data_IF_944323441767
#
_entry.id   IF_944323441767
#
_cell.length_a   1.000
_cell.length_b   1.000
_cell.length_c   1.000
_cell.angle_alpha   90.00
_cell.angle_beta   90.00
_cell.angle_gamma   90.00
#
_symmetry.space_group_name_H-M   'P 1'
#
loop_
_entity.id
_entity.type
_entity.pdbx_description
1 polymer ?
#
# COMPACT_ATOMS: atom_id res chain seq x y z
N UNK A 1 -69.45 0.13 -39.07
CA UNK A 1 -70.18 -0.37 -38.05
C UNK A 1 -68.59 -0.21 -37.34
N UNK A 2 -67.70 1.00 -37.00
CA UNK A 2 -66.49 1.04 -36.07
C UNK A 2 -66.98 0.79 -35.01
N UNK A 3 -66.54 -0.44 -34.10
CA UNK A 3 -65.96 -0.14 -32.55
C UNK A 3 -65.09 0.87 -32.14
N UNK A 4 -64.60 1.72 -31.59
CA UNK A 4 -63.94 2.49 -31.16
C UNK A 4 -63.88 2.04 -29.25
N UNK A 5 -62.70 1.14 -29.31
CA UNK A 5 -62.61 0.80 -28.23
C UNK A 5 -61.78 1.65 -27.51
N UNK A 6 -61.63 2.66 -26.66
CA UNK A 6 -61.01 3.72 -25.71
C UNK A 6 -60.16 2.53 -24.43
N UNK A 7 -59.27 2.51 -25.07
CA UNK A 7 -57.90 2.02 -24.37
C UNK A 7 -57.58 3.10 -23.10
N UNK A 8 -57.92 2.92 -22.06
CA UNK A 8 -57.81 3.57 -20.36
C UNK A 8 -56.43 2.60 -20.43
N UNK A 9 -55.30 3.48 -19.56
CA UNK A 9 -53.83 2.96 -19.36
C UNK A 9 -54.56 2.51 -17.32
N UNK A 10 -54.91 1.60 -17.48
CA UNK A 10 -55.06 0.84 -15.89
C UNK A 10 -53.69 0.93 -14.62
N UNK A 11 -53.43 1.98 -14.13
CA UNK A 11 -52.49 1.36 -12.57
C UNK A 11 -51.34 1.34 -12.78
N UNK A 12 -50.21 2.05 -14.18
CA UNK A 12 -49.07 1.55 -14.25
C UNK A 12 -47.76 2.43 -13.47
N UNK A 13 -48.26 3.51 -12.97
CA UNK A 13 -47.57 4.42 -12.12
C UNK A 13 -47.06 4.66 -11.02
N UNK A 14 -47.54 3.58 -10.10
CA UNK A 14 -46.68 3.43 -8.98
C UNK A 14 -45.70 1.99 -8.96
N UNK A 15 -46.19 0.73 -9.41
CA UNK A 15 -45.38 -0.34 -9.82
C UNK A 15 -44.31 -0.58 -10.19
N UNK A 16 -44.25 0.59 -11.41
CA UNK A 16 -42.82 0.60 -12.00
C UNK A 16 -41.81 1.73 -11.31
N UNK A 17 -41.93 2.68 -10.88
CA UNK A 17 -41.55 3.30 -9.87
C UNK A 17 -40.36 2.77 -8.64
N UNK A 18 -41.51 2.28 -7.97
CA UNK A 18 -41.24 1.23 -7.07
C UNK A 18 -39.87 -0.45 -6.99
N UNK A 19 -41.09 -0.52 -8.22
CA UNK A 19 -39.72 -1.87 -9.39
C UNK A 19 -38.63 -1.20 -9.31
N UNK A 20 -38.21 0.16 -9.90
CA UNK A 20 -36.96 0.63 -10.49
C UNK A 20 -36.22 1.18 -9.18
N UNK A 21 -37.37 1.61 -8.10
CA UNK A 21 -36.72 2.06 -6.79
C UNK A 21 -35.62 0.72 -6.15
N UNK A 22 -36.28 -0.29 -6.48
CA UNK A 22 -36.27 -1.70 -5.71
C UNK A 22 -34.91 -2.53 -6.55
N UNK A 23 -34.85 -2.25 -7.94
CA UNK A 23 -33.65 -2.52 -8.68
C UNK A 23 -32.61 -1.68 -8.75
N UNK A 24 -32.69 -0.30 -8.43
CA UNK A 24 -31.25 0.98 -8.05
C UNK A 24 -31.21 0.26 -6.79
N UNK A 25 -31.92 -0.01 -5.52
CA UNK A 25 -31.54 -0.28 -4.34
C UNK A 25 -31.22 -1.47 -4.36
N UNK A 26 -31.04 -2.43 -5.11
CA UNK A 26 -30.76 -3.62 -5.50
C UNK A 26 -29.29 -3.95 -6.58
N UNK A 27 -29.05 -2.85 -6.97
CA UNK A 27 -28.02 -2.48 -7.91
C UNK A 27 -26.73 -1.79 -7.22
N UNK A 28 -27.04 -1.33 -6.00
CA UNK A 28 -26.03 -0.92 -4.53
C UNK A 28 -25.48 -2.42 -4.59
N UNK A 29 -23.97 -2.46 -4.68
CA UNK A 29 -23.59 -3.34 -4.41
C UNK A 29 -23.22 -3.16 -2.37
N UNK A 30 -24.31 -3.82 -1.98
CA UNK A 30 -24.03 -4.03 -0.81
C UNK A 30 -23.30 -5.78 -0.20
N UNK A 31 -22.03 -4.83 0.03
CA UNK A 31 -21.12 -5.99 0.09
C UNK A 31 -21.55 -7.12 1.49
N UNK A 32 -22.32 -7.91 1.39
CA UNK A 32 -22.35 -9.09 2.28
C UNK A 32 -21.18 -9.20 3.36
N UNK A 33 -21.56 -9.66 4.19
CA UNK A 33 -20.26 -10.29 5.26
C UNK A 33 -19.94 -11.59 4.80
N UNK A 34 -18.85 -11.99 4.40
CA UNK A 34 -18.32 -13.23 4.04
C UNK A 34 -17.82 -14.41 5.29
N UNK A 35 -17.39 -13.59 6.09
CA UNK A 35 -17.01 -14.53 7.34
C UNK A 35 -18.38 -14.34 8.88
N UNK A 36 -17.43 -14.49 10.12
CA UNK A 36 -18.55 -14.66 10.85
C UNK A 36 -18.50 -13.59 12.26
N UNK A 37 -19.49 -13.50 13.12
CA UNK A 37 -19.24 -13.14 14.37
C UNK A 37 -18.03 -13.65 15.41
N UNK A 38 -17.25 -12.87 16.07
CA UNK A 38 -16.45 -12.93 17.08
C UNK A 38 -16.79 -12.51 18.09
N UNK A 39 -16.97 -12.84 19.44
CA UNK A 39 -17.00 -12.38 20.65
C UNK A 39 -15.79 -11.59 20.77
N UNK A 40 -15.83 -9.94 20.76
CA UNK A 40 -14.36 -9.28 21.51
C UNK A 40 -13.47 -9.99 22.33
N UNK A 41 -13.95 -10.80 23.52
CA UNK A 41 -13.08 -11.32 24.34
C UNK A 41 -12.29 -12.18 24.08
N UNK A 42 -12.63 -12.88 22.86
CA UNK A 42 -11.74 -13.91 22.33
C UNK A 42 -10.53 -13.30 21.64
N UNK A 43 -10.68 -12.05 21.38
CA UNK A 43 -9.66 -11.03 20.74
C UNK A 43 -8.39 -11.29 21.94
N UNK A 44 -7.01 -11.36 21.63
CA UNK A 44 -5.80 -11.06 21.98
C UNK A 44 -5.82 -9.91 23.39
N UNK A 45 -5.61 -10.59 24.12
CA UNK A 45 -5.35 -8.73 25.11
C UNK A 45 -4.10 -7.95 24.49
N UNK A 46 -3.43 -8.38 24.01
CA UNK A 46 -2.17 -7.64 23.75
C UNK A 46 -2.41 -6.57 22.78
N UNK A 47 -3.28 -6.74 22.10
CA UNK A 47 -3.80 -5.74 20.71
C UNK A 47 -4.79 -4.68 21.26
N UNK A 48 -4.41 -3.52 21.37
CA UNK A 48 -4.72 -1.98 21.46
C UNK A 48 -6.46 -2.16 21.26
N UNK A 49 -7.23 -1.25 22.31
CA UNK A 49 -8.69 -1.82 21.84
C UNK A 49 -9.13 -1.13 20.57
N UNK A 50 -8.48 0.08 19.80
CA UNK A 50 -9.08 0.09 18.35
C UNK A 50 -8.71 -1.09 17.34
N UNK A 51 -7.75 -1.77 17.97
CA UNK A 51 -6.82 -2.66 16.86
C UNK A 51 -8.09 -3.96 17.11
N UNK A 52 -8.21 -4.40 18.14
CA UNK A 52 -9.45 -5.21 18.54
C UNK A 52 -11.30 -5.01 17.52
N UNK A 53 -11.33 -4.13 17.47
CA UNK A 53 -12.32 -3.60 16.55
C UNK A 53 -12.00 -3.73 15.76
N UNK A 54 -10.96 -3.23 14.85
CA UNK A 54 -10.55 -3.57 13.70
C UNK A 54 -10.56 -5.43 13.26
N UNK A 55 -9.88 -5.78 13.85
CA UNK A 55 -9.79 -7.01 13.72
C UNK A 55 -11.41 -7.54 13.94
N UNK A 56 -12.31 -7.31 14.88
CA UNK A 56 -13.78 -8.09 15.02
C UNK A 56 -14.65 -7.75 13.59
N UNK A 57 -14.10 -6.23 13.28
CA UNK A 57 -14.61 -6.03 12.42
C UNK A 57 -14.28 -6.84 10.95
N UNK A 58 -13.00 -6.98 10.69
CA UNK A 58 -12.67 -7.48 9.33
C UNK A 58 -13.01 -9.49 9.34
N UNK A 59 -12.43 -9.98 10.39
CA UNK A 59 -13.45 -11.31 10.82
C UNK A 59 -15.11 -11.09 9.94
N UNK A 60 -15.70 -9.85 10.33
CA UNK A 60 -17.23 -10.68 10.02
C UNK A 60 -17.07 -10.51 8.70
N UNK A 61 -16.21 -9.32 7.85
CA UNK A 61 -16.62 -9.68 6.69
C UNK A 61 -16.05 -10.29 6.13
N UNK A 62 -14.99 -11.01 6.60
CA UNK A 62 -14.05 -12.21 5.82
C UNK A 62 -13.44 -12.01 4.68
N UNK A 63 -14.08 -10.74 4.09
CA UNK A 63 -13.07 -10.34 2.65
C UNK A 63 -13.30 -8.91 2.82
N UNK A 64 -12.08 -8.58 3.06
CA UNK A 64 -11.86 -7.14 4.08
C UNK A 64 -10.33 -6.58 3.45
N UNK A 65 -10.07 -4.93 3.51
CA UNK A 65 -8.91 -4.30 3.70
C UNK A 65 -8.59 -3.41 4.76
N UNK A 66 -7.23 -3.37 5.26
CA UNK A 66 -7.02 -2.59 6.26
C UNK A 66 -6.34 -1.82 5.85
N UNK A 67 -6.55 -0.68 5.70
CA UNK A 67 -6.07 0.39 4.99
C UNK A 67 -5.40 1.44 6.21
N UNK A 68 -4.63 1.03 7.20
CA UNK A 68 -3.93 1.62 8.90
C UNK A 68 -2.49 2.49 8.08
N UNK A 69 -2.32 3.82 8.78
CA UNK A 69 -1.23 4.07 8.56
C UNK A 69 -0.47 3.18 9.74
N UNK A 70 1.47 3.81 8.93
CA UNK A 70 2.74 3.44 9.71
C UNK A 70 2.30 3.19 11.18
N UNK A 71 3.17 2.00 12.06
CA UNK A 71 3.14 2.19 13.40
C UNK A 71 1.44 1.67 14.16
N UNK A 72 0.29 1.50 13.37
CA UNK A 72 -0.61 1.05 14.34
C UNK A 72 -1.03 -0.15 14.29
N UNK A 73 -0.09 -1.08 14.25
CA UNK A 73 0.06 -2.25 14.41
C UNK A 73 -0.81 -3.67 13.23
N UNK A 74 -0.60 -2.81 12.03
CA UNK A 74 -1.08 -3.72 10.81
C UNK A 74 -0.41 -5.17 11.14
N UNK A 75 0.27 -5.92 11.27
CA UNK A 75 1.05 -7.39 11.52
C UNK A 75 0.09 -7.71 12.57
N UNK A 76 -0.15 -7.05 13.57
CA UNK A 76 -0.71 -7.70 15.06
C UNK A 76 -1.95 -8.14 14.49
N UNK A 77 -2.79 -6.88 13.55
CA UNK A 77 -4.20 -6.63 12.89
C UNK A 77 -4.30 -8.49 12.20
N UNK A 78 -3.15 -8.37 11.44
CA UNK A 78 -3.21 -9.39 10.00
C UNK A 78 -3.31 -10.55 10.22
N UNK A 79 -2.33 -11.04 11.87
CA UNK A 79 -1.80 -12.04 12.42
C UNK A 79 -3.12 -12.67 13.44
N UNK A 80 -3.43 -11.52 14.27
CA UNK A 80 -4.62 -12.09 15.24
C UNK A 80 -6.28 -12.44 14.15
N UNK A 81 -6.39 -11.84 12.80
CA UNK A 81 -7.34 -11.81 12.09
C UNK A 81 -7.43 -13.20 11.86
N UNK A 82 -5.79 -13.87 11.28
CA UNK A 82 -5.56 -14.86 11.04
C UNK A 82 -5.94 -16.15 11.33
N UNK A 83 -5.41 -16.01 12.95
CA UNK A 83 -5.92 -16.73 14.00
C UNK A 83 -7.22 -17.01 14.12
N UNK A 84 -7.81 -16.18 14.58
CA UNK A 84 -9.38 -16.09 14.55
C UNK A 84 -9.80 -16.61 13.19
N UNK A 85 -9.71 -16.30 12.29
CA UNK A 85 -10.14 -17.46 11.16
C UNK A 85 -10.45 -18.78 11.42
N UNK A 86 -9.06 -19.53 12.22
CA UNK A 86 -8.77 -20.48 12.32
C UNK A 86 -8.96 -21.56 11.38
N UNK A 87 -8.35 -20.73 10.09
CA UNK A 87 -8.30 -21.96 9.02
C UNK A 87 -6.70 -21.70 8.51
N UNK A 88 -6.47 -22.60 7.62
CA UNK A 88 -5.02 -22.53 6.74
C UNK A 88 -4.81 -21.65 5.90
N UNK A 89 -3.90 -20.84 6.21
CA UNK A 89 -3.66 -19.24 6.11
C UNK A 89 -2.42 -19.23 5.79
N UNK A 90 -2.00 -18.46 4.43
CA UNK A 90 -0.83 -17.87 4.02
C UNK A 90 -0.65 -16.79 4.27
N UNK A 91 0.32 -16.04 4.38
CA UNK A 91 0.34 -14.40 4.85
C UNK A 91 1.73 -14.39 3.65
N UNK A 92 1.36 -13.31 2.75
CA UNK A 92 2.05 -12.75 1.61
C UNK A 92 2.82 -11.50 2.30
N UNK A 93 4.19 -11.10 2.08
CA UNK A 93 4.53 -10.27 2.79
C UNK A 93 6.00 -9.71 2.10
N UNK A 94 6.37 -8.62 1.89
CA UNK A 94 8.03 -8.59 1.70
C UNK A 94 8.53 -9.32 2.42
N UNK A 95 9.80 -9.78 1.53
CA UNK A 95 10.85 -10.51 1.88
C UNK A 95 11.40 -9.90 3.45
N UNK A 96 11.84 -8.70 3.54
CA UNK A 96 11.93 -8.39 4.85
C UNK A 96 11.04 -8.25 6.14
N UNK A 97 9.93 -8.06 5.92
CA UNK A 97 8.72 -8.45 6.70
C UNK A 97 8.63 -9.56 7.11
N UNK A 98 8.67 -10.80 6.26
CA UNK A 98 8.02 -11.87 6.78
C UNK A 98 8.63 -12.72 7.68
N UNK A 99 10.06 -12.74 8.41
CA UNK A 99 11.20 -12.81 9.43
C UNK A 99 10.69 -11.58 10.60
N UNK A 100 10.42 -10.12 10.50
CA UNK A 100 9.66 -9.85 11.61
C UNK A 100 8.30 -9.87 11.82
N UNK A 101 7.21 -10.37 10.96
CA UNK A 101 6.12 -11.35 11.52
C UNK A 101 6.35 -12.24 12.41
N UNK A 102 7.33 -13.20 11.83
CA UNK A 102 7.86 -14.44 12.19
C UNK A 102 7.65 -14.06 13.89
N UNK A 103 8.66 -13.21 14.40
CA UNK A 103 8.71 -12.65 15.73
C UNK A 103 7.81 -12.26 16.29
N UNK A 104 6.84 -11.27 15.61
CA UNK A 104 6.04 -10.42 15.69
C UNK A 104 4.51 -11.70 16.53
N UNK A 105 4.59 -12.72 15.56
CA UNK A 105 3.62 -13.66 15.87
C UNK A 105 3.93 -14.37 17.09
N UNK A 106 5.48 -14.79 17.62
CA UNK A 106 5.95 -15.16 18.98
C UNK A 106 4.61 -14.59 20.05
N UNK A 107 4.82 -13.18 19.99
CA UNK A 107 4.48 -12.16 21.15
C UNK A 107 3.25 -12.65 21.31
N UNK A 108 2.40 -13.28 20.29
CA UNK A 108 0.67 -13.63 20.57
C UNK A 108 1.03 -14.65 20.89
N UNK A 109 1.53 -15.53 21.02
CA UNK A 109 2.27 -17.25 20.97
C UNK A 109 1.40 -17.98 20.31
N UNK A 110 1.82 -17.02 18.58
CA UNK A 110 1.32 -18.02 17.41
C UNK A 110 2.37 -18.24 16.93
N UNK A 111 2.50 -19.53 16.50
CA UNK A 111 3.52 -20.25 15.15
C UNK A 111 2.89 -19.72 14.07
N UNK A 112 4.31 -19.38 12.98
CA UNK A 112 4.49 -18.54 12.06
C UNK A 112 5.23 -19.18 11.63
N UNK A 113 5.04 -19.83 10.35
CA UNK A 113 6.24 -20.65 9.34
C UNK A 113 6.18 -20.26 8.24
N UNK A 114 7.44 -19.79 8.08
CA UNK A 114 8.16 -19.22 6.57
C UNK A 114 8.73 -20.31 5.75
N UNK A 115 8.48 -20.27 4.79
CA UNK A 115 8.32 -21.28 3.54
C UNK A 115 8.24 -20.86 2.58
N UNK A 116 9.42 -21.39 1.71
CA UNK A 116 9.97 -20.92 0.23
C UNK A 116 9.45 -21.99 -1.08
N UNK A 117 9.00 -23.13 -0.42
CA UNK A 117 8.54 -24.06 -1.68
C UNK A 117 7.14 -24.90 -1.23
N UNK A 118 6.37 -25.34 -1.73
CA UNK A 118 5.00 -26.32 -1.48
C UNK A 118 5.54 -27.06 -0.68
N UNK A 119 6.63 -28.18 -0.60
CA UNK A 119 7.05 -29.68 0.08
C UNK A 119 7.09 -29.08 1.72
N UNK A 120 7.46 -27.42 1.61
CA UNK A 120 7.67 -27.15 3.43
C UNK A 120 6.00 -27.16 4.24
N UNK A 121 4.92 -27.28 2.96
CA UNK A 121 3.65 -26.95 3.92
C UNK A 121 3.09 -28.17 4.44
N UNK A 122 3.42 -28.38 5.34
CA UNK A 122 3.21 -29.83 5.57
C UNK A 122 2.72 -30.04 7.11
N UNK A 123 1.72 -31.00 7.09
CA UNK A 123 0.84 -31.31 8.66
C UNK A 123 -0.13 -30.08 8.94
N UNK A 124 -0.91 -30.03 10.41
CA UNK A 124 -1.79 -29.11 10.19
C UNK A 124 -1.53 -27.87 11.16
N UNK A 125 -0.72 -27.53 10.40
CA UNK A 125 -0.13 -26.26 10.74
C UNK A 125 -0.69 -25.49 10.11
N UNK A 126 -1.23 -24.25 10.79
CA UNK A 126 -2.46 -23.63 10.50
C UNK A 126 -1.68 -21.98 9.46
N UNK A 127 -0.95 -21.24 10.15
CA UNK A 127 -0.41 -20.04 9.97
C UNK A 127 1.11 -20.19 9.27
N UNK A 128 1.05 -19.85 7.67
CA UNK A 128 2.51 -19.85 7.04
C UNK A 128 2.34 -18.71 6.32
N UNK A 129 3.86 -18.46 6.43
CA UNK A 129 3.93 -17.07 5.57
C UNK A 129 5.39 -17.19 4.44
N UNK A 130 4.99 -16.61 3.51
CA UNK A 130 6.19 -16.39 2.30
C UNK A 130 6.15 -15.10 1.46
N UNK A 131 7.16 -15.25 0.59
CA UNK A 131 7.10 -14.12 0.18
C UNK A 131 6.78 -13.61 -1.16
N UNK A 132 6.46 -12.55 -1.61
CA UNK A 132 5.65 -12.09 -3.24
C UNK A 132 6.53 -12.71 -4.00
N UNK A 133 8.04 -12.89 -4.08
CA UNK A 133 8.47 -13.90 -5.21
C UNK A 133 8.47 -15.08 -4.83
N UNK A 134 8.15 -15.79 -4.24
CA UNK A 134 7.51 -17.58 -4.09
C UNK A 134 6.56 -17.58 -4.36
N UNK A 135 5.52 -16.65 -4.11
CA UNK A 135 3.99 -17.10 -3.98
C UNK A 135 2.90 -17.78 -5.31
N UNK A 136 3.84 -17.81 -6.61
CA UNK A 136 3.83 -18.26 -7.86
C UNK A 136 4.12 -19.97 -7.55
N UNK A 137 4.70 -20.50 -6.48
CA UNK A 137 5.60 -21.62 -6.71
C UNK A 137 4.02 -22.32 -5.73
N UNK A 138 2.86 -21.91 -5.22
CA UNK A 138 2.22 -22.30 -4.49
C UNK A 138 0.88 -22.60 -5.09
N UNK A 139 0.41 -24.00 -4.58
CA UNK A 139 -1.17 -24.37 -4.72
C UNK A 139 -1.97 -23.40 -3.64
N UNK A 140 -2.59 -22.30 -4.35
CA UNK A 140 -3.46 -21.11 -3.20
C UNK A 140 -4.74 -22.44 -3.09
N UNK A 141 -5.10 -23.53 -3.78
CA UNK A 141 -6.25 -24.66 -2.94
C UNK A 141 -5.90 -25.45 -2.01
N UNK A 142 -4.68 -25.29 -1.41
CA UNK A 142 -3.97 -25.66 -0.02
C UNK A 142 -4.40 -24.68 1.00
N UNK A 143 -5.35 -23.13 0.78
CA UNK A 143 -5.13 -22.62 2.03
C UNK A 143 -6.80 -21.85 1.85
N UNK A 144 -7.43 -21.83 3.14
CA UNK A 144 -8.92 -21.13 3.28
C UNK A 144 -9.05 -19.72 3.53
N UNK A 145 -7.45 -19.49 3.96
CA UNK A 145 -7.36 -17.50 3.90
C UNK A 145 -6.32 -17.46 3.36
N UNK A 146 -5.88 -15.74 2.79
CA UNK A 146 -5.01 -15.15 2.83
C UNK A 146 -4.85 -14.41 3.16
N UNK A 147 -3.53 -13.73 3.61
CA UNK A 147 -3.53 -12.00 3.79
C UNK A 147 -2.39 -11.35 3.19
N UNK A 148 -2.80 -10.12 2.50
CA UNK A 148 -1.45 -9.52 1.31
C UNK A 148 -1.31 -8.42 2.65
N UNK A 149 0.38 -8.38 3.01
CA UNK A 149 0.54 -7.70 3.81
C UNK A 149 1.80 -6.32 2.64
N UNK A 150 1.35 -5.35 2.77
CA UNK A 150 2.20 -4.56 2.08
C UNK A 150 1.24 -4.65 0.88
N UNK A 151 -0.09 -4.93 0.79
CA UNK A 151 -1.10 -4.92 -0.29
C UNK A 151 -0.95 -3.90 -1.35
N UNK A 152 -0.11 -2.65 -1.01
CA UNK A 152 0.36 -1.80 -2.22
C UNK A 152 0.68 -2.38 -3.43
N UNK A 153 1.33 -3.61 -3.46
CA UNK A 153 2.21 -4.29 -4.58
C UNK A 153 0.74 -4.04 -5.53
N UNK A 154 -0.77 -4.40 -4.97
CA UNK A 154 -1.55 -4.80 -6.26
C UNK A 154 -2.05 -3.23 -7.12
N UNK A 155 -1.16 -2.02 -6.81
CA UNK A 155 -1.11 -0.72 -7.33
C UNK A 155 -0.84 -0.60 -8.69
N UNK A 156 0.13 -1.55 -9.63
CA UNK A 156 -0.17 -1.56 -10.91
C UNK A 156 -0.86 -2.73 -11.62
N UNK A 157 -1.86 -1.28 -12.16
CA UNK A 157 -3.18 -1.69 -13.13
C UNK A 157 -2.69 -3.11 -14.21
N UNK A 158 -1.53 -2.88 -14.63
CA UNK A 158 -1.47 -3.73 -15.87
C UNK A 158 -0.31 -4.91 -15.12
N UNK A 159 -0.08 -4.98 -13.73
CA UNK A 159 1.09 -5.70 -13.14
C UNK A 159 0.65 -6.91 -13.23
N UNK A 160 1.81 -7.95 -13.73
CA UNK A 160 1.69 -9.34 -13.96
C UNK A 160 1.43 -9.80 -12.52
N UNK A 161 2.33 -9.02 -11.38
CA UNK A 161 1.96 -10.08 -9.86
C UNK A 161 0.42 -9.57 -9.39
N UNK A 162 0.16 -8.41 -10.17
CA UNK A 162 -1.52 -8.33 -9.02
C UNK A 162 -1.99 -8.98 -9.96
N UNK A 163 -2.22 -9.65 -10.96
CA UNK A 163 -2.71 -10.81 -12.46
C UNK A 163 -3.05 -11.66 -11.80
N UNK A 164 -1.50 -12.35 -11.34
CA UNK A 164 -1.68 -13.76 -10.89
C UNK A 164 -1.87 -14.30 -9.41
N UNK A 165 -1.77 -12.73 -8.38
CA UNK A 165 -2.29 -12.69 -6.96
C UNK A 165 -3.81 -12.88 -7.02
N UNK A 166 -5.02 -12.11 -8.00
CA UNK A 166 -6.31 -12.20 -8.40
C UNK A 166 -6.77 -13.49 -9.00
N UNK A 167 -6.01 -13.86 -9.16
CA UNK A 167 -6.48 -14.97 -10.87
C UNK A 167 -6.09 -16.29 -8.84
N UNK A 168 -5.10 -16.74 -8.47
CA UNK A 168 -4.31 -17.96 -7.73
C UNK A 168 -5.36 -17.95 -6.75
N UNK A 169 -5.84 -16.59 -5.99
CA UNK A 169 -6.69 -16.40 -4.79
C UNK A 169 -8.14 -16.31 -5.02
N UNK A 170 -8.70 -16.41 -6.36
CA UNK A 170 -10.18 -16.17 -6.82
C UNK A 170 -11.03 -17.03 -5.72
N UNK A 171 -10.97 -18.21 -5.93
CA UNK A 171 -11.42 -19.16 -4.84
C UNK A 171 -11.18 -19.09 -3.71
N UNK A 172 -10.25 -18.95 -2.88
CA UNK A 172 -10.63 -18.75 -1.87
C UNK A 172 -11.06 -18.06 -1.06
N UNK A 173 -12.04 -18.34 0.30
CA UNK A 173 -12.71 -17.40 0.87
C UNK A 173 -12.63 -16.31 1.63
N UNK A 174 -11.43 -16.36 2.49
CA UNK A 174 -11.37 -15.52 3.44
C UNK A 174 -9.98 -14.49 2.83
N UNK A 175 -10.10 -13.41 3.14
CA UNK A 175 -9.03 -12.53 2.29
C UNK A 175 -9.02 -11.05 2.81
N UNK A 176 -7.61 -11.44 3.06
CA UNK A 176 -7.07 -9.96 4.10
C UNK A 176 -6.13 -8.90 3.22
N UNK A 177 -6.12 -7.63 2.78
CA UNK A 177 -5.46 -6.74 2.43
C UNK A 177 -4.82 -5.68 3.66
N UNK A 178 -3.67 -5.41 3.71
CA UNK A 178 -3.05 -4.76 4.70
C UNK A 178 -2.03 -3.83 4.24
N UNK A 179 -2.52 -2.27 3.94
CA UNK A 179 -1.70 -1.48 3.78
C UNK A 179 -1.60 -0.07 4.26
N UNK A 180 -0.11 0.89 4.39
CA UNK A 180 -0.40 1.98 4.91
C UNK A 180 -1.27 3.25 3.42
N UNK A 181 -0.65 2.71 2.45
CA UNK A 181 -0.73 3.60 1.10
C UNK A 181 -1.59 2.77 -0.16
N UNK A 182 -2.67 2.39 0.32
CA UNK A 182 -3.68 1.67 -0.82
C UNK A 182 -3.73 2.37 -2.21
N UNK A 183 -3.27 3.72 -2.41
CA UNK A 183 -3.19 4.51 -3.43
C UNK A 183 -2.89 5.30 -3.69
N UNK A 184 -1.08 4.89 -3.95
CA UNK A 184 0.09 5.97 -3.64
C UNK A 184 -0.08 6.49 -4.90
N UNK A 185 -0.40 6.75 -6.07
CA UNK A 185 -0.21 7.26 -6.98
C UNK A 185 -1.85 7.88 -7.79
N UNK A 186 -2.73 7.01 -7.84
CA UNK A 186 -4.07 7.43 -8.52
C UNK A 186 -5.31 6.19 -7.06
N UNK A 187 -6.53 7.50 -7.21
CA UNK A 187 -7.83 6.71 -6.49
C UNK A 187 -8.09 5.92 -7.23
N UNK A 188 -8.24 5.51 -8.63
CA UNK A 188 -8.25 3.87 -9.21
C UNK A 188 -7.75 3.00 -9.14
N UNK A 189 -6.53 2.88 -8.05
CA UNK A 189 -5.81 1.61 -7.28
C UNK A 189 -6.74 1.22 -6.87
N UNK A 190 -7.63 1.89 -5.75
CA UNK A 190 -8.37 1.34 -4.87
C UNK A 190 -9.41 0.01 -5.54
N UNK A 191 -9.47 0.04 -7.03
CA UNK A 191 -10.23 -1.18 -7.34
C UNK A 191 -9.39 -2.56 -7.77
N UNK A 192 -8.41 -2.20 -7.96
CA UNK A 192 -7.21 -3.21 -7.73
C UNK A 192 -7.22 -4.20 -6.15
N UNK A 193 -7.91 -3.41 -5.09
CA UNK A 193 -7.68 -4.53 -3.70
C UNK A 193 -9.21 -4.45 -3.75
N UNK A 194 -10.21 -3.92 -4.11
CA UNK A 194 -11.65 -4.50 -4.70
C UNK A 194 -11.70 -5.71 -5.36
N UNK A 195 -10.86 -5.99 -6.75
CA UNK A 195 -10.87 -6.93 -7.21
C UNK A 195 -10.36 -8.06 -6.90
N UNK A 196 -9.00 -8.06 -5.96
CA UNK A 196 -8.34 -9.13 -5.35
C UNK A 196 -9.37 -9.60 -4.28
N UNK A 197 -9.75 -8.76 -3.82
CA UNK A 197 -10.99 -9.10 -2.43
C UNK A 197 -12.21 -10.16 -3.13
N UNK A 198 -12.39 -9.80 -4.37
CA UNK A 198 -13.61 -10.27 -4.76
C UNK A 198 -15.13 -9.58 -4.71
N UNK A 199 -14.82 -8.36 -4.59
CA UNK A 199 -15.72 -7.12 -4.18
C UNK A 199 -16.28 -6.70 -5.38
N UNK A 200 -15.43 -5.85 -6.83
CA UNK A 200 -16.07 -6.19 -7.78
C UNK A 200 -14.64 -5.79 -8.67
N UNK A 201 -15.05 -5.54 -9.96
CA UNK A 201 -13.74 -5.51 -11.19
C UNK A 201 -13.59 -4.00 -10.84
N UNK A 202 -12.42 -3.79 -11.53
CA UNK A 202 -11.54 -2.58 -10.95
C UNK A 202 -12.63 -1.60 -12.31
N UNK A 203 -12.47 -2.35 -13.65
CA UNK A 203 -13.72 -1.62 -14.57
C UNK A 203 -14.65 -1.33 -13.80
N UNK A 204 -15.53 -2.38 -13.48
CA UNK A 204 -17.19 -1.74 -12.40
C UNK A 204 -16.99 -0.82 -12.19
N UNK A 205 -16.13 -0.46 -10.82
CA UNK A 205 -15.73 0.62 -9.99
C UNK A 205 -15.35 1.83 -10.80
N UNK A 206 -14.69 1.39 -11.86
CA UNK A 206 -14.19 3.08 -12.87
C UNK A 206 -15.64 3.57 -13.52
N UNK A 207 -16.27 2.29 -13.98
CA UNK A 207 -17.61 2.99 -14.61
C UNK A 207 -18.66 3.21 -13.53
N UNK A 208 -18.84 3.06 -12.44
CA UNK A 208 -19.93 3.33 -11.16
C UNK A 208 -19.34 4.90 -10.92
N UNK A 209 -18.25 5.13 -10.49
CA UNK A 209 -17.54 6.17 -9.95
C UNK A 209 -16.85 7.13 -10.70
N UNK A 210 -15.85 7.03 -11.50
CA UNK A 210 -15.39 7.57 -12.39
C UNK A 210 -15.97 7.96 -13.76
N UNK A 211 -15.33 9.14 -13.97
CA UNK A 211 -14.78 9.68 -15.76
C UNK A 211 -13.69 9.79 -16.36
N UNK A 212 -13.57 9.35 -17.39
CA UNK A 212 -12.01 9.38 -18.25
C UNK A 212 -12.31 11.17 -18.60
N UNK A 213 -11.45 11.49 -18.06
CA UNK A 213 -11.11 13.02 -17.91
C UNK A 213 -10.32 13.33 -19.20
N UNK A 214 -9.83 12.47 -20.41
CA UNK A 214 -9.20 12.70 -21.74
C UNK A 214 -10.40 12.20 -22.52
N UNK A 215 -11.63 12.06 -22.12
CA UNK A 215 -12.81 12.18 -23.21
C UNK A 215 -13.16 13.44 -22.91
N UNK A 216 -14.45 13.79 -24.24
CA UNK A 216 -14.61 15.08 -24.44
C UNK A 216 -16.42 14.37 -23.30
N UNK A 217 -16.62 15.52 -22.56
CA UNK A 217 -17.73 15.32 -22.00
C UNK A 217 -18.79 16.63 -21.82
N UNK A 218 -20.19 16.35 -21.43
CA UNK A 218 -20.91 17.30 -21.45
C UNK A 218 -21.62 17.63 -19.77
N UNK A 219 -21.06 19.28 -19.54
CA UNK A 219 -21.90 19.47 -18.36
C UNK A 219 -22.84 20.40 -18.40
N UNK A 220 -23.99 20.24 -17.47
CA UNK A 220 -24.85 21.08 -17.40
C UNK A 220 -24.76 22.05 -16.51
N UNK A 221 -24.30 23.20 -17.18
CA UNK A 221 -24.44 24.41 -16.19
C UNK A 221 -25.72 25.57 -16.83
N UNK A 222 -26.24 26.17 -15.60
CA UNK A 222 -27.72 26.65 -15.44
C UNK A 222 -28.20 26.13 -16.70
N UNK A 223 -28.99 25.17 -17.05
CA UNK A 223 -29.99 24.42 -17.63
C UNK A 223 -29.47 24.25 -19.34
N UNK A 224 -28.33 24.63 -19.10
CA UNK A 224 -27.39 24.84 -20.86
C UNK A 224 -26.11 23.61 -20.82
N UNK A 225 -26.28 22.15 -21.74
CA UNK A 225 -25.42 21.65 -22.00
C UNK A 225 -24.10 21.82 -22.66
N UNK A 226 -23.00 21.87 -21.66
CA UNK A 226 -21.74 22.72 -22.06
C UNK A 226 -20.79 21.37 -22.33
N UNK A 227 -19.85 21.36 -23.71
CA UNK A 227 -19.22 20.29 -24.31
C UNK A 227 -17.86 21.10 -23.91
N UNK A 228 -17.32 20.26 -22.25
CA UNK A 228 -15.79 19.94 -22.12
C UNK A 228 -14.65 19.54 -22.90
N UNK A 229 -13.99 19.88 -23.39
CA UNK A 229 -12.93 19.56 -24.07
C UNK A 229 -11.88 18.19 -23.14
N UNK A 230 -11.76 17.27 -23.19
CA UNK A 230 -10.77 16.28 -22.75
C UNK A 230 -9.63 16.57 -22.36
N UNK A 231 -8.36 16.24 -22.12
CA UNK A 231 -7.44 17.05 -21.53
C UNK A 231 -6.49 15.97 -22.60
N UNK A 232 -5.50 16.70 -23.41
CA UNK A 232 -4.60 16.07 -24.17
C UNK A 232 -3.56 15.44 -23.75
N UNK A 233 -3.31 15.47 -22.25
CA UNK A 233 -2.30 14.49 -21.63
C UNK A 233 -2.40 12.95 -22.17
N UNK A 234 -1.27 12.62 -22.68
CA UNK A 234 -1.11 11.35 -23.14
C UNK A 234 -0.82 10.38 -22.14
N UNK A 235 -2.10 9.57 -21.95
CA UNK A 235 -2.15 8.73 -20.84
C UNK A 235 -4.27 8.77 -20.20
N UNK A 236 -4.72 7.65 -19.96
CA UNK A 236 -6.14 7.37 -19.34
C UNK A 236 -6.30 8.50 -17.78
N UNK A 237 -6.67 9.47 -17.72
CA UNK A 237 -6.60 9.80 -16.71
C UNK A 237 -8.10 9.99 -16.15
N UNK A 238 -8.26 9.13 -14.98
CA UNK A 238 -9.65 8.83 -14.23
C UNK A 238 -9.59 10.07 -13.30
N UNK A 239 -11.25 10.65 -13.35
CA UNK A 239 -11.62 11.47 -11.99
C UNK A 239 -12.51 10.97 -11.43
N UNK A 240 -12.90 10.74 -10.43
CA UNK A 240 -14.12 10.89 -9.71
C UNK A 240 -14.91 11.86 -10.06
N UNK A 241 -16.12 11.44 -10.29
CA UNK A 241 -17.23 12.20 -10.45
C UNK A 241 -18.01 12.79 -9.06
N UNK A 242 -17.80 14.09 -9.24
CA UNK A 242 -18.55 15.54 -8.14
C UNK A 242 -19.56 14.44 -7.03
N UNK A 243 -20.66 13.69 -7.99
CA UNK A 243 -21.95 13.53 -7.03
C UNK A 243 -21.30 11.96 -7.08
N UNK A 244 -20.43 11.24 -7.65
CA UNK A 244 -19.60 9.72 -6.91
C UNK A 244 -18.91 10.09 -6.13
N UNK A 245 -18.49 11.01 -5.02
CA UNK A 245 -17.48 11.14 -3.93
C UNK A 245 -17.87 9.98 -2.80
N UNK A 246 -19.04 10.54 -2.63
CA UNK A 246 -20.11 10.05 -1.11
C UNK A 246 -20.18 8.76 -1.19
N UNK A 247 -20.96 7.99 -2.57
CA UNK A 247 -21.03 6.90 -2.67
C UNK A 247 -19.81 5.94 -2.99
N UNK A 248 -18.64 6.53 -3.56
CA UNK A 248 -17.46 6.05 -3.62
C UNK A 248 -16.88 5.42 -2.84
N UNK A 249 -16.94 6.41 -1.62
CA UNK A 249 -16.02 6.47 0.10
C UNK A 249 -17.34 5.39 0.72
N UNK A 250 -19.00 5.44 0.60
CA UNK A 250 -19.71 4.65 1.05
C UNK A 250 -19.41 3.30 0.62
N UNK A 251 -19.00 2.81 -0.27
CA UNK A 251 -19.09 1.90 -0.72
C UNK A 251 -17.23 1.28 -0.61
N UNK A 252 -16.70 2.07 -0.13
CA UNK A 252 -15.05 1.80 -0.01
C UNK A 252 -15.23 1.27 1.74
N UNK A 253 -15.91 2.22 2.34
CA UNK A 253 -16.58 1.56 3.91
C UNK A 253 -17.09 0.66 3.79
N UNK A 254 -17.87 -0.12 3.14
CA UNK A 254 -18.17 -1.35 3.27
C UNK A 254 -17.39 -2.74 3.31
N UNK A 255 -16.34 -2.41 2.71
CA UNK A 255 -15.57 -3.32 2.48
C UNK A 255 -14.13 -3.52 2.81
N UNK A 256 -13.62 -1.99 3.51
CA UNK A 256 -12.28 -1.15 3.55
C UNK A 256 -12.46 -0.32 5.07
N UNK A 257 -11.34 -0.54 5.68
CA UNK A 257 -11.37 0.30 6.81
C UNK A 257 -9.89 1.24 6.92
N UNK A 258 -9.96 2.30 6.47
CA UNK A 258 -9.33 3.30 6.86
C UNK A 258 -9.00 4.23 7.53
N UNK A 259 -7.89 4.13 8.58
CA UNK A 259 -7.86 4.35 10.09
C UNK A 259 -5.58 5.20 9.70
N UNK A 260 -6.11 6.20 10.45
CA UNK A 260 -4.53 6.93 10.08
C UNK A 260 -3.81 7.38 11.68
N UNK A 261 -5.28 7.23 12.31
CA UNK A 261 -5.12 7.25 14.14
C UNK A 261 -5.82 6.83 14.54
N UNK A 262 -5.47 6.48 16.50
CA UNK A 262 -7.12 5.69 16.83
C UNK A 262 -7.90 7.08 17.04
N UNK A 263 -7.89 8.17 16.79
CA UNK A 263 -8.91 8.91 16.96
C UNK A 263 -10.14 8.63 15.81
N UNK A 264 -9.71 8.41 14.75
CA UNK A 264 -10.42 8.20 13.45
C UNK A 264 -11.63 6.83 13.95
N UNK A 265 -11.57 6.32 14.99
CA UNK A 265 -12.15 5.02 15.56
C UNK A 265 -12.51 5.88 16.65
N UNK A 266 -13.01 6.91 17.67
CA UNK A 266 -13.07 7.02 18.62
C UNK A 266 -12.23 7.40 19.86
N UNK A 267 -10.88 6.14 19.79
CA UNK A 267 -9.66 6.14 20.62
C UNK A 267 -9.32 7.26 21.05
N UNK A 268 -8.21 7.24 22.48
CA UNK A 268 -6.77 8.30 22.29
C UNK A 268 -5.69 8.08 21.22
N UNK A 269 -5.32 9.23 20.93
CA UNK A 269 -4.21 9.11 20.31
C UNK A 269 -2.99 8.97 20.88
N UNK A 270 -2.61 8.90 22.35
CA UNK A 270 -2.02 8.87 23.21
C UNK A 270 -0.92 7.77 23.32
N UNK A 271 0.42 7.97 23.08
CA UNK A 271 1.35 7.38 22.08
C UNK A 271 1.12 6.33 20.63
N UNK A 272 0.34 7.86 20.00
CA UNK A 272 0.66 7.88 18.39
C UNK A 272 0.54 9.27 18.06
N UNK A 273 1.23 10.11 19.00
CA UNK A 273 1.51 11.60 18.87
C UNK A 273 3.01 11.37 18.85
N UNK A 274 3.17 11.53 16.77
CA UNK A 274 4.68 12.06 16.59
C UNK A 274 5.04 13.11 16.88
N UNK A 275 6.60 13.13 17.16
CA UNK A 275 6.76 14.82 17.29
C UNK A 275 6.92 15.28 16.18
N UNK A 276 6.71 16.55 15.80
CA UNK A 276 7.06 17.77 14.70
C UNK A 276 8.16 16.77 13.86
N UNK A 277 7.64 15.98 12.38
CA UNK A 277 8.68 15.94 11.33
C UNK A 277 9.51 17.13 11.26
N UNK A 278 11.05 17.21 11.11
CA UNK A 278 11.98 18.40 10.68
C UNK A 278 12.47 17.66 9.34
N UNK A 279 11.95 18.50 8.08
CA UNK A 279 12.61 18.72 6.81
C UNK A 279 13.45 19.71 6.37
N UNK A 280 15.12 19.20 6.22
CA UNK A 280 15.73 20.76 6.46
C UNK A 280 16.71 20.37 4.99
N UNK A 281 16.42 21.58 3.61
CA UNK A 281 16.65 20.99 2.85
C UNK A 281 18.55 21.65 2.66
N UNK A 282 19.06 20.81 2.09
CA UNK A 282 20.56 21.30 1.50
C UNK A 282 20.42 21.68 0.34
N UNK A 283 20.88 23.12 0.42
CA UNK A 283 21.10 23.34 -1.48
C UNK A 283 22.61 23.20 -1.64
N UNK A 284 22.96 22.80 -2.45
CA UNK A 284 24.06 22.73 -3.07
C UNK A 284 24.65 23.03 -4.60
N UNK A 285 25.37 24.40 -4.93
CA UNK A 285 25.59 24.88 -6.02
C UNK A 285 26.41 24.34 -7.12
N UNK A 286 25.97 23.88 -8.48
CA UNK A 286 26.44 23.03 -9.15
C UNK A 286 26.59 23.76 -10.78
N UNK A 287 27.33 23.94 -11.18
CA UNK A 287 26.80 24.69 -13.20
C UNK A 287 27.15 23.46 -13.43
N UNK A 288 26.21 23.20 -14.10
CA UNK A 288 25.70 21.92 -15.12
C UNK A 288 25.30 22.76 -16.46
N UNK A 289 26.42 21.87 -17.67
CA UNK A 289 26.41 21.58 -18.85
C UNK A 289 25.84 20.64 -19.55
N UNK A 290 24.37 20.19 -20.23
CA UNK A 290 24.79 19.15 -20.70
C UNK A 290 25.41 18.83 -21.96
N UNK A 291 25.86 17.54 -21.91
CA UNK A 291 26.50 17.06 -23.27
C UNK A 291 26.03 17.56 -24.57
N UNK A 292 24.97 17.40 -24.71
CA UNK A 292 23.86 17.69 -25.85
C UNK A 292 23.40 19.30 -26.27
N UNK A 293 23.81 20.16 -25.40
CA UNK A 293 23.47 21.31 -25.28
C UNK A 293 24.20 22.50 -24.74
N UNK A 294 24.03 23.80 -25.50
CA UNK A 294 25.10 24.57 -25.24
C UNK A 294 24.72 25.22 -23.54
N UNK A 295 23.47 24.77 -23.24
CA UNK A 295 22.80 25.74 -21.96
C UNK A 295 22.18 24.81 -21.38
N UNK A 296 21.68 24.76 -19.97
CA UNK A 296 21.01 24.68 -19.48
C UNK A 296 19.66 25.01 -19.55
N UNK A 297 18.76 24.39 -20.06
CA UNK A 297 17.18 24.99 -19.98
C UNK A 297 16.33 24.20 -18.97
N UNK A 298 16.12 22.79 -18.03
CA UNK A 298 15.60 22.41 -17.30
C UNK A 298 15.88 20.74 -17.85
N UNK A 299 15.60 19.92 -17.19
CA UNK A 299 15.63 18.63 -17.69
C UNK A 299 14.39 17.90 -19.09
N UNK A 300 15.11 17.17 -19.80
CA UNK A 300 13.79 17.06 -20.79
C UNK A 300 13.64 15.76 -20.56
N UNK A 301 13.94 14.87 -19.82
CA UNK A 301 13.56 13.32 -19.57
C UNK A 301 14.60 12.29 -18.33
N UNK A 302 14.33 11.75 -17.75
CA UNK A 302 14.67 10.65 -16.74
C UNK A 302 16.07 10.72 -17.62
N UNK A 303 16.61 10.35 -18.69
CA UNK A 303 17.60 9.93 -19.00
C UNK A 303 18.61 11.29 -18.79
N UNK A 304 18.14 12.49 -18.61
CA UNK A 304 19.06 13.62 -18.58
C UNK A 304 19.25 13.87 -16.96
N UNK A 305 18.22 13.90 -16.35
CA UNK A 305 18.41 13.60 -15.01
C UNK A 305 19.16 12.83 -14.51
N UNK A 306 19.03 11.60 -14.98
CA UNK A 306 20.04 10.77 -14.38
C UNK A 306 21.43 10.74 -15.10
N UNK A 307 21.90 11.65 -16.22
CA UNK A 307 23.14 11.84 -16.21
C UNK A 307 23.28 13.43 -15.56
N UNK A 308 22.81 14.04 -15.38
CA UNK A 308 22.98 14.97 -14.13
C UNK A 308 23.20 14.16 -12.84
N UNK A 309 22.77 13.59 -11.91
CA UNK A 309 22.78 12.71 -11.07
C UNK A 309 24.28 12.33 -10.82
N UNK A 310 24.84 11.41 -11.91
CA UNK A 310 26.01 11.03 -12.09
C UNK A 310 27.04 11.67 -12.05
N UNK A 311 27.08 12.91 -12.70
CA UNK A 311 27.73 14.30 -12.65
C UNK A 311 28.04 14.82 -11.33
N UNK A 312 27.25 15.05 -10.42
CA UNK A 312 26.80 15.47 -9.04
C UNK A 312 27.42 14.49 -7.94
N UNK A 313 27.20 13.18 -8.16
CA UNK A 313 27.44 11.95 -7.07
C UNK A 313 28.75 12.52 -6.08
N UNK A 314 30.22 12.84 -6.59
CA UNK A 314 30.96 13.55 -5.39
C UNK A 314 29.98 14.41 -4.51
N UNK A 315 29.63 15.81 -5.22
CA UNK A 315 29.32 16.53 -4.20
C UNK A 315 28.20 16.44 -3.28
N UNK A 316 27.30 15.31 -3.94
CA UNK A 316 25.97 15.01 -2.90
C UNK A 316 26.60 13.80 -2.07
N UNK A 317 27.60 13.38 -1.71
CA UNK A 317 28.36 12.38 -0.98
C UNK A 317 28.73 13.01 -0.15
N UNK A 318 29.97 13.59 -0.61
CA UNK A 318 30.59 14.32 0.15
C UNK A 318 29.62 15.72 1.21
N UNK A 319 28.68 16.24 1.30
CA UNK A 319 27.84 16.98 1.86
C UNK A 319 27.28 15.83 2.98
N UNK A 320 26.94 14.82 2.01
CA UNK A 320 26.00 14.12 3.06
C UNK A 320 26.87 13.40 4.21
N UNK A 321 28.46 12.93 3.95
CA UNK A 321 29.21 12.51 4.62
C UNK A 321 29.99 13.72 6.22
N UNK A 322 30.27 15.08 5.19
CA UNK A 322 30.29 15.91 6.28
C UNK A 322 28.86 16.49 7.54
N UNK A 323 27.68 16.29 6.67
CA UNK A 323 26.85 16.12 7.71
C UNK A 323 26.15 14.97 8.84
N UNK A 324 26.97 13.73 7.84
CA UNK A 324 26.27 12.50 8.80
C UNK A 324 27.60 12.38 9.84
N UNK A 325 29.01 13.05 9.74
CA UNK A 325 29.98 12.59 10.43
C UNK A 325 30.70 13.56 11.42
N UNK A 326 29.68 15.12 11.00
CA UNK A 326 28.92 16.18 12.47
C UNK A 326 28.55 15.54 13.77
N UNK A 327 28.28 14.47 14.18
CA UNK A 327 27.91 13.54 15.03
C UNK A 327 28.08 12.13 15.43
N UNK A 328 27.46 11.83 16.55
CA UNK A 328 27.49 10.40 17.03
C UNK A 328 26.62 9.83 16.60
N UNK A 329 24.97 10.68 16.62
CA UNK A 329 24.08 9.40 16.53
C UNK A 329 24.05 8.77 15.50
N UNK A 330 22.84 7.84 15.39
CA UNK A 330 22.68 6.58 14.31
C UNK A 330 21.81 7.25 13.35
N UNK A 331 22.32 6.87 12.09
CA UNK A 331 21.95 7.35 10.79
C UNK A 331 21.19 6.69 10.16
N UNK A 332 20.33 6.72 9.01
CA UNK A 332 19.87 6.54 7.92
C UNK A 332 20.26 7.53 6.57
N UNK A 333 21.22 6.93 5.65
CA UNK A 333 21.60 7.24 4.38
C UNK A 333 20.51 6.93 3.38
N UNK A 334 19.97 7.64 2.76
CA UNK A 334 19.03 6.98 1.62
C UNK A 334 19.95 7.51 0.49
N UNK A 335 20.30 6.55 -0.65
CA UNK A 335 20.80 6.57 -1.88
C UNK A 335 19.67 6.57 -3.03
N UNK A 336 20.17 6.69 -4.19
CA UNK A 336 19.55 6.16 -5.33
C UNK A 336 20.41 5.19 -6.42
N UNK A 337 21.86 5.78 -6.52
CA UNK A 337 22.21 5.12 -7.47
C UNK A 337 23.41 4.29 -6.88
N UNK A 338 23.70 3.13 -7.19
CA UNK A 338 24.79 2.38 -6.99
C UNK A 338 26.10 3.01 -6.46
N UNK A 339 26.80 4.08 -7.27
CA UNK A 339 28.02 4.43 -7.33
C UNK A 339 27.92 5.66 -6.02
N UNK A 340 26.27 6.04 -5.78
CA UNK A 340 26.15 7.11 -4.50
C UNK A 340 26.23 5.91 -3.39
N UNK A 341 25.77 5.02 -3.78
CA UNK A 341 25.92 4.14 -2.35
C UNK A 341 26.83 4.15 -1.63
N UNK A 342 27.86 3.43 -2.66
CA UNK A 342 29.43 3.03 -2.51
C UNK A 342 30.18 4.09 -2.36
N UNK A 343 30.10 5.65 -2.68
CA UNK A 343 30.90 6.13 -2.38
C UNK A 343 30.33 6.59 -1.23
N UNK A 344 29.10 7.31 -0.69
CA UNK A 344 28.71 7.64 0.82
C UNK A 344 29.17 6.93 1.43
N UNK A 345 29.20 5.03 1.65
CA UNK A 345 30.04 4.08 2.71
C UNK A 345 31.34 4.34 2.26
N UNK A 346 32.00 4.52 1.84
CA UNK A 346 33.19 4.84 1.97
C UNK A 346 33.92 6.31 2.39
N UNK A 347 32.91 6.95 2.22
CA UNK A 347 33.15 8.67 2.81
C UNK A 347 32.81 8.74 4.90
N UNK A 348 31.72 7.87 5.36
CA UNK A 348 31.17 7.54 6.59
C UNK A 348 31.82 6.12 7.22
N UNK A 349 32.76 6.60 8.60
CA UNK A 349 32.99 5.87 9.13
C UNK A 349 32.12 5.17 10.05
N UNK A 350 31.89 3.81 10.22
CA UNK A 350 31.07 3.44 11.07
C UNK A 350 29.45 2.81 10.66
N UNK A 351 29.85 2.83 9.06
CA UNK A 351 28.95 2.45 8.18
C UNK A 351 28.92 1.23 7.29
N UNK A 352 27.16 0.65 7.31
CA UNK A 352 27.25 -0.62 6.54
C UNK A 352 26.29 0.23 5.53
N UNK A 353 27.03 -0.74 4.46
CA UNK A 353 26.46 -0.47 2.79
C UNK A 353 24.95 -1.77 2.54
N UNK A 354 24.02 -1.86 2.52
CA UNK A 354 23.06 -2.60 2.20
C UNK A 354 22.72 -2.51 0.69
N UNK A 355 23.00 -4.16 -0.17
CA UNK A 355 22.59 -3.49 -1.72
C UNK A 355 21.90 -4.29 -2.45
N UNK A 356 21.14 -3.87 -3.29
CA UNK A 356 20.35 -4.82 -4.13
C UNK A 356 20.81 -6.21 -4.44
N UNK A 357 22.20 -6.41 -4.83
CA UNK A 357 22.68 -7.29 -4.72
C UNK A 357 23.01 -8.58 -3.90
N UNK A 358 23.02 -7.81 -2.92
CA UNK A 358 23.30 -8.85 -1.65
C UNK A 358 22.06 -9.88 -1.28
N UNK A 359 22.54 -11.32 -0.97
CA UNK A 359 21.61 -11.94 -0.75
C UNK A 359 20.84 -11.46 0.19
N UNK A 360 19.72 -12.15 0.45
CA UNK A 360 18.25 -11.95 1.33
C UNK A 360 18.86 -12.00 2.89
N UNK A 361 19.91 -13.12 3.32
CA UNK A 361 20.07 -13.47 4.21
C UNK A 361 21.12 -12.00 5.14
N UNK A 362 22.14 -12.12 3.72
CA UNK A 362 23.05 -10.76 3.93
C UNK A 362 22.46 -9.41 4.54
N UNK A 363 21.20 -9.16 3.57
CA UNK A 363 20.59 -7.48 4.05
C UNK A 363 19.84 -7.67 5.48
N UNK A 364 19.22 -8.77 5.58
CA UNK A 364 18.49 -9.18 7.10
C UNK A 364 19.24 -9.21 8.12
N UNK A 365 20.60 -9.47 7.53
CA UNK A 365 22.06 -9.67 9.25
C UNK A 365 22.36 -7.99 9.31
N UNK A 366 23.06 -7.74 8.15
CA UNK A 366 23.55 -6.20 7.97
C UNK A 366 21.91 -5.10 8.99
N UNK A 367 20.89 -5.39 8.48
CA UNK A 367 19.90 -4.59 9.09
C UNK A 367 19.73 -4.97 10.35
N UNK A 368 19.50 -6.31 11.16
CA UNK A 368 19.80 -6.51 12.25
C UNK A 368 20.62 -5.60 12.97
N UNK A 369 21.46 -6.01 12.41
CA UNK A 369 23.06 -5.71 13.01
C UNK A 369 22.89 -4.28 13.57
N UNK A 370 22.55 -3.07 12.33
CA UNK A 370 22.28 -1.80 12.94
C UNK A 370 20.67 -1.55 13.46
N UNK A 371 19.63 -2.09 13.54
CA UNK A 371 19.34 -2.26 14.67
C UNK A 371 19.73 -2.08 15.92
N UNK A 372 20.14 -3.42 16.06
CA UNK A 372 21.27 -3.23 17.69
C UNK A 372 22.04 -2.65 17.64
N UNK A 373 22.41 -1.35 16.92
CA UNK A 373 23.63 -0.60 17.45
C UNK A 373 25.00 -0.70 16.93
N UNK A 374 24.95 -1.99 16.59
CA UNK A 374 26.11 -2.07 15.52
C UNK A 374 27.10 -1.03 14.94
N UNK A 375 26.59 -0.88 14.25
CA UNK A 375 26.41 -0.08 12.78
C UNK A 375 25.94 1.91 13.81
N UNK A 376 26.79 2.75 12.95
CA UNK A 376 26.26 4.04 13.32
C UNK A 376 25.54 4.21 12.18
N UNK A 377 25.80 4.16 11.18
CA UNK A 377 24.90 4.29 9.74
C UNK A 377 24.60 2.83 8.68
N UNK A 378 23.21 3.45 8.28
CA UNK A 378 22.73 2.23 7.49
C UNK A 378 22.92 2.81 6.08
N UNK A 379 23.64 2.37 4.95
CA UNK A 379 23.58 3.21 3.68
C UNK A 379 22.89 2.31 2.96
N UNK A 380 21.41 3.08 2.16
CA UNK A 380 20.92 2.02 1.65
C UNK A 380 20.07 2.88 0.74
N UNK A 381 18.89 1.66 0.12
CA UNK A 381 17.81 2.49 -0.33
C UNK A 381 16.89 2.05 -0.46
N UNK A 382 15.63 3.18 -0.36
CA UNK A 382 14.59 2.59 -0.30
C UNK A 382 13.93 1.38 -0.81
N UNK A 383 13.92 1.24 -1.65
CA UNK A 383 13.19 -0.17 -2.24
C UNK A 383 13.89 -1.39 -1.35
N UNK A 384 15.44 -1.19 -0.45
CA UNK A 384 15.52 -2.05 0.16
C UNK A 384 15.31 -2.58 1.52
N UNK A 385 15.11 -1.01 1.93
CA UNK A 385 14.94 -0.90 3.49
C UNK A 385 13.64 -0.24 3.45
N UNK A 386 13.53 0.56 2.89
CA UNK A 386 11.92 1.79 3.01
C UNK A 386 10.68 0.73 2.94
N UNK A 387 11.22 -0.56 3.20
CA UNK A 387 9.31 -1.24 3.17
C UNK A 387 9.82 -2.38 4.35
N UNK A 388 8.39 -2.08 5.37
CA UNK A 388 8.15 -3.08 6.46
C UNK A 388 8.91 -3.20 7.68
N UNK A 389 10.57 -2.39 7.08
CA UNK A 389 11.42 -2.45 8.52
C UNK A 389 11.17 -0.96 9.28
N UNK A 390 11.42 -1.83 10.72
CA UNK A 390 11.39 -0.73 11.87
C UNK A 390 12.99 -0.37 12.36
N UNK A 391 13.06 0.97 12.38
CA UNK A 391 14.38 1.62 12.75
C UNK A 391 14.31 2.88 13.97
N UNK A 392 13.13 2.42 14.85
CA UNK A 392 12.98 3.16 15.71
C UNK A 392 14.63 3.99 16.64
N UNK A 393 15.26 3.04 16.09
CA UNK A 393 16.62 3.22 17.17
C UNK A 393 17.80 4.23 16.34
N UNK A 394 16.88 4.95 14.87
CA UNK A 394 17.47 5.83 14.19
C UNK A 394 16.79 7.28 13.87
N UNK A 395 17.10 8.32 14.62
CA UNK A 395 15.53 9.12 14.31
C UNK A 395 16.13 10.03 13.41
N UNK A 396 17.08 10.47 12.51
CA UNK A 396 18.16 11.01 12.01
C UNK A 396 18.05 10.14 10.46
N UNK A 397 17.66 10.95 9.33
CA UNK A 397 18.10 10.72 8.31
C UNK A 397 18.51 11.68 7.21
N UNK A 398 19.09 11.10 6.08
CA UNK A 398 19.94 12.02 5.04
C UNK A 398 19.28 11.43 3.90
N UNK A 399 18.85 12.06 2.35
CA UNK A 399 18.41 11.49 1.67
C UNK A 399 19.80 12.19 0.57
N UNK A 400 20.21 11.76 0.19
CA UNK A 400 21.72 11.95 -1.40
C UNK A 400 20.82 12.37 -2.37
N UNK A 401 19.80 11.66 -2.70
CA UNK A 401 18.92 11.78 -4.05
C UNK A 401 17.27 11.04 -3.54
N UNK A 402 16.43 12.46 -3.54
CA UNK A 402 15.24 12.12 -3.75
C UNK A 402 14.85 11.33 -4.66
N UNK A 403 14.04 10.36 -4.86
CA UNK A 403 13.34 9.52 -6.25
C UNK A 403 12.04 10.24 -6.03
N UNK A 404 11.62 10.01 -7.67
CA UNK A 404 9.71 10.54 -7.90
C UNK A 404 9.04 10.03 -7.36
N UNK A 405 9.56 8.75 -6.57
CA UNK A 405 8.04 7.88 -5.95
C UNK A 405 7.94 8.72 -4.36
N UNK A 406 6.62 9.21 -4.18
CA UNK A 406 5.71 9.68 -3.33
C UNK A 406 5.98 8.15 -1.95
N UNK A 407 5.37 7.46 -2.40
CA UNK A 407 5.08 6.22 -1.78
C UNK A 407 6.42 5.61 -1.18
N UNK A 408 8.02 5.58 -2.18
CA UNK A 408 8.87 5.17 -1.38
C UNK A 408 9.50 6.16 -0.25
N UNK A 409 9.15 7.50 -0.60
CA UNK A 409 9.77 8.55 -0.07
C UNK A 409 8.87 8.42 1.54
N UNK A 410 7.87 8.24 1.33
CA UNK A 410 7.01 8.79 2.52
C UNK A 410 6.82 6.87 3.47
N UNK A 411 7.12 5.92 2.98
CA UNK A 411 7.46 4.40 3.45
C UNK A 411 8.53 4.55 4.35
N UNK A 412 9.64 5.12 3.53
CA UNK A 412 10.97 5.05 3.92
C UNK A 412 11.30 6.38 5.46
N UNK A 413 10.44 7.54 5.23
CA UNK A 413 10.72 8.32 6.82
C UNK A 413 9.53 7.67 7.65
N UNK A 414 8.21 6.91 7.50
CA UNK A 414 8.52 6.41 8.40
C UNK A 414 8.76 5.58 8.79
N UNK A 415 9.97 4.32 9.03
CA UNK A 415 10.73 3.74 9.46
C UNK A 415 11.07 4.61 10.62
N UNK A 416 11.76 5.20 10.57
CA UNK A 416 12.33 5.95 11.90
C UNK A 416 11.41 7.44 12.44
N UNK A 417 10.29 7.50 11.93
CA UNK A 417 9.63 8.73 12.15
C UNK A 417 8.24 8.32 12.85
#
# INVERSE_FOLDING_TARGET
ACISESYEPQGAGMDALTEYRNFIANKKPVFGNHGFAVNPAQVNELLKPFQRDIVVWAVRKGRAAVFADTGLGKTFISLEWARLIGRKTIIVAPLSVARQTTRMAGALGLEVRYVRTPEQVTGDHLLWITNYEMIEKFDASQFDAVVLDESSILKAIDGKTRRTLTEMFSCTPYRLCCTATPAPNDLVEIGNHAEFLGISTASEMKAMFFINANIDHYVEFAGVRVRRKGSNAGGQEWRLRHHGEEPFYKWMASWAMSVRRPSDLGYSDDGYILPPLNITPEWLEYTYTPDDRLAFTGFTGIKDFLAFLRKTIELRCNAAAERVNADSDQWIVWTYLEDESALAHSLIPDSVEVKGSDSPERKAEMIEAFQDGKFRVLVTKPDIAGFGMNFQNASKQYWVTVRYSWEEWYQAIRRSY
#
